data_IF_796369987772
#
_entry.id   IF_796369987772
#
_cell.length_a   1.000
_cell.length_b   1.000
_cell.length_c   1.000
_cell.angle_alpha   90.00
_cell.angle_beta   90.00
_cell.angle_gamma   90.00
#
_symmetry.space_group_name_H-M   'P 1'
#
loop_
_entity.id
_entity.type
_entity.pdbx_description
1 polymer ?
#
# COMPACT_ATOMS: atom_id res chain seq x y z
N UNK A 1 15.45 -4.87 7.03
CA UNK A 1 14.17 -5.32 8.42
C UNK A 1 13.11 -4.85 7.91
N UNK A 2 12.39 -5.68 7.55
CA UNK A 2 10.96 -4.96 7.09
C UNK A 2 10.05 -4.85 8.07
N UNK A 3 9.92 -3.60 8.73
CA UNK A 3 8.97 -3.66 10.45
C UNK A 3 8.09 -3.25 10.10
N UNK A 4 6.74 -3.64 9.82
CA UNK A 4 5.71 -2.95 9.39
C UNK A 4 5.44 -1.53 8.35
N UNK A 5 3.76 -1.74 7.90
CA UNK A 5 3.82 -0.38 7.52
C UNK A 5 3.16 0.34 8.57
N UNK A 6 3.58 1.86 8.87
CA UNK A 6 2.99 2.65 9.23
C UNK A 6 2.62 3.97 8.65
N UNK A 7 1.73 4.75 9.38
CA UNK A 7 1.17 5.57 8.75
C UNK A 7 2.05 6.85 8.70
N UNK A 8 2.33 7.36 7.37
CA UNK A 8 3.43 8.45 6.85
C UNK A 8 2.52 9.63 7.18
N UNK A 9 2.90 10.42 8.74
CA UNK A 9 2.37 11.39 8.76
C UNK A 9 2.66 12.73 8.90
N UNK A 10 2.43 13.16 7.19
CA UNK A 10 2.82 14.28 6.33
C UNK A 10 2.49 15.76 6.85
N UNK A 11 1.37 15.56 8.17
CA UNK A 11 1.20 16.58 8.72
C UNK A 11 1.95 17.17 10.37
N UNK A 12 2.82 16.03 10.40
CA UNK A 12 3.21 16.15 12.15
C UNK A 12 5.08 16.24 11.14
N UNK A 13 5.58 15.93 10.44
CA UNK A 13 7.22 15.87 9.74
C UNK A 13 7.59 15.98 8.44
N UNK A 14 8.83 16.16 8.06
CA UNK A 14 8.94 15.86 6.87
C UNK A 14 8.99 14.36 6.81
N UNK A 15 8.24 13.85 5.56
CA UNK A 15 8.59 12.13 5.04
C UNK A 15 9.54 12.67 4.15
N UNK A 16 10.88 11.78 4.37
CA UNK A 16 11.93 11.48 3.63
C UNK A 16 10.76 10.41 2.05
N UNK A 17 11.88 10.46 1.16
CA UNK A 17 11.55 9.37 -0.16
C UNK A 17 11.69 8.31 0.05
N UNK A 18 12.94 7.72 0.52
CA UNK A 18 13.41 6.45 0.68
C UNK A 18 12.31 6.17 2.17
N UNK A 19 11.60 6.66 3.36
CA UNK A 19 10.43 6.24 3.84
C UNK A 19 9.38 5.66 3.15
N UNK A 20 8.85 6.76 1.98
CA UNK A 20 8.11 6.38 1.19
C UNK A 20 8.06 4.90 0.38
N UNK A 21 9.31 4.67 0.20
CA UNK A 21 9.93 3.51 -0.72
C UNK A 21 10.02 2.18 0.27
N UNK A 22 9.82 2.32 1.55
CA UNK A 22 10.46 1.10 2.65
C UNK A 22 8.93 0.89 2.92
N UNK A 23 7.93 1.72 2.77
CA UNK A 23 6.64 1.49 3.53
C UNK A 23 5.91 0.79 2.29
N UNK A 24 6.22 0.96 0.43
CA UNK A 24 6.17 0.57 -0.73
C UNK A 24 6.50 -1.07 -0.56
N UNK A 25 7.84 -1.31 -0.28
CA UNK A 25 8.63 -2.33 -0.29
C UNK A 25 7.61 -3.59 0.72
N UNK A 26 7.79 -2.89 1.88
CA UNK A 26 6.47 -3.91 2.55
C UNK A 26 5.35 -4.19 2.18
N UNK A 27 4.32 -3.21 1.65
CA UNK A 27 3.23 -4.01 0.54
C UNK A 27 3.50 -5.03 -0.50
N UNK A 28 4.83 -4.69 -1.26
CA UNK A 28 5.31 -5.22 -2.34
C UNK A 28 5.88 -7.05 -2.16
N UNK A 29 6.68 -6.84 -1.01
CA UNK A 29 7.01 -7.68 -0.73
C UNK A 29 6.40 -8.93 0.61
N UNK A 30 5.25 -8.41 1.34
CA UNK A 30 3.89 -9.19 1.81
C UNK A 30 3.28 -9.25 0.63
N UNK A 31 2.72 -8.88 -0.58
CA UNK A 31 1.29 -9.16 -1.26
C UNK A 31 2.28 -10.33 -2.03
N UNK A 32 3.85 -10.20 -2.47
CA UNK A 32 4.49 -11.57 -3.07
C UNK A 32 4.82 -12.71 -1.96
N UNK A 33 4.41 -12.43 -1.15
CA UNK A 33 4.64 -13.74 -0.04
C UNK A 33 3.58 -14.41 -0.05
N UNK A 34 2.43 -13.34 0.29
CA UNK A 34 1.09 -13.96 0.24
C UNK A 34 0.36 -14.76 -1.35
N UNK A 35 1.12 -14.28 -2.59
CA UNK A 35 0.48 -15.11 -3.65
C UNK A 35 1.94 -16.52 -3.84
N UNK A 36 2.86 -15.98 -3.12
CA UNK A 36 3.70 -17.76 -3.01
C UNK A 36 3.20 -18.55 -2.06
N UNK A 37 2.48 -18.55 -1.05
CA UNK A 37 1.78 -18.66 -0.10
C UNK A 37 0.47 -19.70 -0.79
N UNK A 38 -0.05 -18.92 -1.88
CA UNK A 38 -0.99 -19.61 -2.41
C UNK A 38 -0.15 -20.58 -3.21
N UNK A 39 0.15 -20.25 -3.75
CA UNK A 39 1.14 -21.54 -4.92
C UNK A 39 1.67 -22.91 -3.74
N UNK A 40 2.16 -22.90 -2.84
CA UNK A 40 2.03 -23.43 -1.74
C UNK A 40 0.99 -24.20 -1.00
N UNK A 41 -0.33 -23.61 -1.20
CA UNK A 41 -1.41 -24.71 -1.06
C UNK A 41 -1.92 -23.89 0.75
N UNK A 42 -1.50 -23.13 0.84
CA UNK A 42 -1.30 -22.66 2.37
C UNK A 42 -2.15 -21.51 2.16
N UNK A 43 -3.44 -21.23 2.26
CA UNK A 43 -4.26 -20.43 1.72
C UNK A 43 -4.41 -19.39 3.26
N UNK A 44 -4.47 -20.66 4.32
CA UNK A 44 -4.98 -19.69 5.69
C UNK A 44 -4.02 -18.60 5.85
N UNK A 45 -2.23 -18.69 5.75
CA UNK A 45 -1.18 -17.97 6.02
C UNK A 45 -1.58 -16.93 4.97
N UNK A 46 -1.64 -17.45 3.75
CA UNK A 46 -1.97 -16.42 3.00
C UNK A 46 -2.99 -15.18 3.23
N UNK A 47 -4.12 -15.77 3.47
CA UNK A 47 -5.23 -14.68 4.63
C UNK A 47 -4.87 -14.08 5.42
N UNK A 48 -4.03 -14.41 6.08
CA UNK A 48 -3.93 -13.98 7.63
C UNK A 48 -2.72 -12.29 6.81
N UNK A 49 -1.57 -12.32 5.75
CA UNK A 49 -1.40 -11.55 5.40
C UNK A 49 -2.31 -10.48 4.60
N UNK A 50 -3.02 -10.72 3.88
CA UNK A 50 -3.87 -10.11 3.28
C UNK A 50 -4.92 -8.93 4.36
N UNK A 51 -4.87 -10.06 5.37
CA UNK A 51 -5.87 -8.83 6.75
C UNK A 51 -4.58 -7.89 7.46
N UNK A 52 -3.62 -8.37 7.17
CA UNK A 52 -2.65 -7.25 7.47
C UNK A 52 -2.24 -6.29 6.47
N UNK A 53 -2.18 -6.31 5.38
CA UNK A 53 -2.34 -5.69 4.41
C UNK A 53 -3.28 -4.77 4.45
N UNK A 54 -4.63 -5.29 4.26
CA UNK A 54 -6.02 -4.53 4.60
C UNK A 54 -6.09 -4.01 5.59
N UNK A 55 -5.51 -3.72 6.79
CA UNK A 55 -5.31 -3.31 7.70
C UNK A 55 -4.89 -2.17 7.98
N UNK A 56 -3.14 -1.80 7.37
CA UNK A 56 -2.20 -1.09 7.56
C UNK A 56 -3.26 -0.05 5.89
N UNK A 57 -3.50 -0.47 5.01
CA UNK A 57 -3.93 0.45 4.00
C UNK A 57 -4.87 1.37 4.43
N UNK A 58 -5.66 0.29 5.13
CA UNK A 58 -7.03 1.15 6.09
C UNK A 58 -7.09 2.33 6.91
N UNK A 59 -5.81 2.15 7.55
CA UNK A 59 -5.15 3.21 8.72
C UNK A 59 -4.63 4.31 7.88
N UNK A 60 -3.75 3.78 6.87
CA UNK A 60 -3.05 5.19 5.80
C UNK A 60 -3.90 5.38 5.13
N UNK A 61 -5.24 4.83 4.35
CA UNK A 61 -6.67 5.40 3.71
C UNK A 61 -7.56 6.59 4.40
N UNK A 62 -7.84 6.07 5.89
CA UNK A 62 -8.34 7.11 6.73
C UNK A 62 -7.57 8.51 7.33
N UNK A 63 -6.16 8.41 7.07
CA UNK A 63 -5.21 9.22 7.26
C UNK A 63 -5.06 10.29 6.59
N UNK A 64 -5.20 9.79 5.42
CA UNK A 64 -4.84 10.86 3.99
C UNK A 64 -6.08 11.61 3.33
N UNK A 65 -7.17 10.90 3.40
CA UNK A 65 -8.10 11.41 3.49
C UNK A 65 -9.28 12.26 4.30
N UNK A 66 -8.29 12.97 5.78
CA UNK A 66 -8.89 13.65 6.82
C UNK A 66 -8.59 15.60 5.98
N UNK A 67 -9.35 15.97 6.08
CA UNK A 67 -9.80 17.15 5.39
C UNK A 67 -8.29 18.27 5.66
N UNK A 68 -7.77 18.04 6.94
CA UNK A 68 -6.39 18.80 7.27
C UNK A 68 -5.32 18.00 6.75
N UNK A 69 -4.96 17.24 6.25
CA UNK A 69 -4.21 16.32 5.38
C UNK A 69 -3.79 16.45 4.46
N UNK A 70 -5.58 16.88 3.41
CA UNK A 70 -5.20 17.48 1.96
C UNK A 70 -4.22 18.65 2.34
N UNK A 71 -3.91 19.37 2.53
CA UNK A 71 -2.83 20.80 1.92
C UNK A 71 -1.47 20.01 2.00
N UNK A 72 -1.08 19.32 3.03
CA UNK A 72 0.57 18.83 2.95
C UNK A 72 0.38 17.87 1.55
N UNK A 73 -0.45 17.26 1.63
CA UNK A 73 -0.36 16.09 0.39
C UNK A 73 -0.56 16.95 -1.00
N UNK A 74 -1.73 17.62 -1.17
CA UNK A 74 -1.59 18.83 -2.72
C UNK A 74 -0.62 19.46 -2.98
N UNK A 75 0.38 20.18 -2.11
CA UNK A 75 1.24 20.71 -1.85
C UNK A 75 3.42 20.16 -2.44
N UNK A 76 2.84 19.16 -2.55
CA UNK A 76 4.02 18.08 -2.80
C UNK A 76 3.52 16.94 -3.28
N UNK A 77 4.25 17.04 -4.53
CA UNK A 77 3.89 16.12 -5.71
C UNK A 77 4.04 14.03 -5.55
N UNK A 78 5.53 14.02 -4.39
CA UNK A 78 5.81 13.02 -4.21
C UNK A 78 4.92 12.46 -3.45
N UNK A 79 4.46 13.30 -2.26
CA UNK A 79 3.24 12.83 -1.27
C UNK A 79 1.75 12.77 -1.58
N UNK A 80 1.22 13.19 -2.69
CA UNK A 80 0.30 12.72 -4.01
C UNK A 80 0.33 11.84 -4.55
N UNK A 81 1.23 10.99 -5.31
CA UNK A 81 1.81 9.71 -5.84
C UNK A 81 2.12 8.86 -4.91
N UNK A 82 2.83 8.99 -3.73
CA UNK A 82 2.68 8.16 -2.85
C UNK A 82 0.87 7.26 -2.28
N UNK A 83 0.40 8.69 -2.01
CA UNK A 83 -0.88 8.72 -1.35
C UNK A 83 -2.19 8.16 -2.53
N UNK A 84 -1.77 8.65 -3.79
CA UNK A 84 -2.67 7.83 -4.73
C UNK A 84 -2.67 6.71 -5.01
N UNK A 85 -1.17 5.94 -4.68
CA UNK A 85 -1.03 4.44 -4.98
C UNK A 85 -1.93 3.47 -3.46
N UNK A 86 -1.68 4.21 -2.36
CA UNK A 86 -2.60 3.40 -1.39
C UNK A 86 -3.69 3.71 -1.66
N UNK A 87 -4.78 4.86 -1.45
CA UNK A 87 -5.88 5.01 -2.07
C UNK A 87 -6.16 3.90 -2.94
N UNK A 88 -5.73 3.86 -4.12
CA UNK A 88 -5.65 2.87 -5.31
C UNK A 88 -5.84 1.24 -4.66
N UNK A 89 -5.07 0.87 -3.86
CA UNK A 89 -4.35 -0.58 -3.72
C UNK A 89 -5.75 -0.27 -3.05
N UNK A 90 -6.10 0.05 -1.45
CA UNK A 90 -7.25 0.02 -0.72
C UNK A 90 -8.87 -0.09 -1.73
N UNK A 91 -9.36 0.72 -2.52
CA UNK A 91 -9.92 0.74 -3.14
C UNK A 91 -10.19 -0.55 -3.51
N UNK A 92 -9.67 -1.43 -4.55
CA UNK A 92 -9.41 -2.29 -5.20
C UNK A 92 -9.29 -3.70 -4.69
N UNK A 93 -9.82 -3.50 -2.99
CA UNK A 93 -10.32 -4.95 -2.29
C UNK A 93 -11.57 -5.15 -2.48
N UNK A 94 -11.74 -6.22 -2.83
CA UNK A 94 -12.83 -6.84 -2.60
C UNK A 94 -12.99 -8.30 -2.31
N UNK A 95 -14.17 -8.40 -1.33
CA UNK A 95 -14.67 -9.80 -0.72
C UNK A 95 -13.30 -10.42 -0.10
N UNK A 96 -12.15 -9.41 0.65
CA UNK A 96 -11.31 -9.82 1.47
C UNK A 96 -11.19 -10.83 2.07
N UNK A 97 -12.41 -11.46 2.82
CA UNK A 97 -12.46 -13.19 3.92
C UNK A 97 -12.72 -14.37 2.75
N UNK A 98 -12.77 -13.93 1.61
CA UNK A 98 -13.47 -15.33 0.53
C UNK A 98 -11.67 -15.80 0.02
N UNK A 99 -11.48 -16.87 -0.03
CA UNK A 99 -10.17 -17.62 -0.92
C UNK A 99 -10.16 -17.51 -2.19
N UNK A 100 -12.03 -17.56 -2.58
CA UNK A 100 -11.70 -17.19 -4.18
C UNK A 100 -11.19 -15.95 -4.56
N UNK A 101 -11.18 -15.04 -3.98
CA UNK A 101 -10.57 -13.30 -4.29
C UNK A 101 -9.17 -13.36 -3.47
N UNK A 102 -8.78 -14.50 -2.92
CA UNK A 102 -7.36 -13.73 -2.09
C UNK A 102 -6.25 -13.50 -2.98
N UNK A 103 -5.94 -14.37 -4.10
CA UNK A 103 -5.09 -14.28 -5.05
C UNK A 103 -5.27 -12.83 -5.70
N UNK A 104 -6.35 -12.36 -6.20
CA UNK A 104 -6.93 -11.02 -7.05
C UNK A 104 -6.72 -9.76 -5.92
N UNK A 105 -7.12 -9.80 -4.41
CA UNK A 105 -6.87 -9.49 -3.93
C UNK A 105 -5.10 -8.73 -3.55
N UNK A 106 -4.28 -9.42 -3.44
CA UNK A 106 -3.19 -10.03 -3.15
C UNK A 106 -2.61 -9.17 -4.59
N UNK A 107 -2.98 -9.48 -5.69
CA UNK A 107 -1.92 -9.33 -6.99
C UNK A 107 -2.59 -7.83 -7.19
N UNK A 108 -3.98 -7.18 -6.77
CA UNK A 108 -4.29 -5.79 -7.12
C UNK A 108 -3.57 -5.04 -6.19
N UNK A 109 -3.18 -5.03 -4.97
CA UNK A 109 -2.24 -4.13 -3.89
C UNK A 109 -1.22 -4.60 -4.67
N UNK A 110 -0.04 -5.69 -4.71
CA UNK A 110 0.97 -5.59 -5.63
C UNK A 110 1.15 -4.83 -7.19
N UNK A 111 0.11 -4.86 -7.58
CA UNK A 111 -0.08 -4.00 -9.11
C UNK A 111 -0.33 -2.35 -8.90
N UNK A 112 -0.82 -1.67 -7.92
CA UNK A 112 -1.31 -0.82 -7.85
C UNK A 112 -0.16 -0.20 -7.31
N UNK A 113 0.55 -0.41 -6.17
CA UNK A 113 1.76 0.26 -5.19
C UNK A 113 3.33 -0.09 -6.01
N UNK A 114 3.13 -1.26 -7.20
CA UNK A 114 4.35 -1.33 -7.84
C UNK A 114 4.61 -0.48 -9.10
N UNK A 115 3.41 0.03 -9.44
CA UNK A 115 2.89 1.27 -10.70
C UNK A 115 3.44 2.37 -10.04
N UNK A 116 3.20 2.83 -8.44
CA UNK A 116 3.31 4.08 -8.44
C UNK A 116 4.75 4.33 -7.83
N UNK A 117 5.17 3.26 -7.04
CA UNK A 117 6.73 3.03 -6.94
C UNK A 117 8.05 3.80 -8.14
N UNK A 118 7.34 2.46 -9.18
CA UNK A 118 7.93 3.19 -10.66
C UNK A 118 7.70 4.55 -10.81
N UNK A 119 6.60 5.26 -10.50
CA UNK A 119 6.04 6.69 -10.79
C UNK A 119 6.66 7.39 -9.86
N UNK A 120 7.38 7.02 -8.74
CA UNK A 120 8.03 7.99 -7.85
C UNK A 120 9.77 8.07 -7.72
N UNK A 121 10.14 7.20 -8.69
CA UNK A 121 11.53 6.85 -8.67
C UNK A 121 11.77 7.46 -10.51
N UNK A 122 10.53 7.49 -11.39
CA UNK A 122 10.70 7.99 -12.44
C UNK A 122 10.11 9.68 -12.68
N UNK A 123 9.85 10.07 -11.42
CA UNK A 123 9.52 11.56 -11.37
C UNK A 123 8.46 12.07 -12.44
N UNK A 124 7.03 11.21 -12.04
CA UNK A 124 5.71 11.83 -13.17
C UNK A 124 6.58 13.22 -13.87
N UNK A 125 6.58 13.45 -15.26
CA UNK A 125 6.66 13.69 -15.68
C UNK A 125 5.61 14.01 -16.82
N UNK A 126 4.04 14.37 -16.58
CA UNK A 126 3.11 14.34 -17.47
C UNK A 126 3.57 15.78 -17.85
#
# INVERSE_FOLDING_TARGET
MFNQSIVLEFDKRLVSEEEMIENIDYYISRSSEGMKLISQGKQKEAMKILKEIKTSLKKEYIYYNKEKIKPYIHRNNVYRTYQWGIVLAYSKLYKVYSYKYLYDNLFNVWDSISNHDSCLFLGYRI
#
